data_IF_216494128920
#
_entry.id   IF_216494128920
#
_cell.length_a   1.000
_cell.length_b   1.000
_cell.length_c   1.000
_cell.angle_alpha   90.00
_cell.angle_beta   90.00
_cell.angle_gamma   90.00
#
_symmetry.space_group_name_H-M   'P 1'
#
loop_
_entity.id
_entity.type
_entity.pdbx_description
1 polymer ?
#
# COMPACT_ATOMS: atom_id res chain seq x y z
N UNK A 1 -20.96 0.76 -12.89
CA UNK A 1 -19.83 -0.47 -12.24
C UNK A 1 -19.28 -0.10 -11.00
N UNK A 2 -18.86 -0.58 -9.88
CA UNK A 2 -17.97 -0.17 -8.95
C UNK A 2 -17.02 0.43 -9.60
N UNK A 3 -16.03 1.22 -9.50
CA UNK A 3 -14.16 1.39 -9.80
C UNK A 3 -13.66 1.03 -8.84
N UNK A 4 -12.85 0.35 -9.15
CA UNK A 4 -12.07 -0.35 -8.27
C UNK A 4 -10.45 0.72 -7.73
N UNK A 5 -10.77 1.47 -6.67
CA UNK A 5 -9.49 1.93 -6.13
C UNK A 5 -7.65 0.95 -6.07
N UNK A 6 -6.94 2.13 -6.72
CA UNK A 6 -5.63 1.79 -6.94
C UNK A 6 -4.88 1.99 -6.06
N UNK A 7 -4.60 1.27 -5.28
CA UNK A 7 -3.19 1.97 -4.50
C UNK A 7 -1.45 1.46 -5.16
N UNK A 8 -1.22 2.84 -4.89
CA UNK A 8 0.21 3.10 -6.24
C UNK A 8 1.43 3.60 -4.68
N UNK A 9 2.83 3.70 -5.38
CA UNK A 9 3.57 3.99 -4.51
C UNK A 9 4.84 4.46 -5.00
N UNK A 10 5.31 5.88 -4.77
CA UNK A 10 6.03 6.97 -5.30
C UNK A 10 7.57 5.84 -4.94
N UNK A 11 8.28 6.38 -5.84
CA UNK A 11 9.92 6.01 -5.51
C UNK A 11 10.74 6.57 -4.20
N UNK A 12 9.96 7.76 -3.57
CA UNK A 12 10.12 7.89 -2.46
C UNK A 12 9.03 6.69 -1.09
N UNK A 13 8.71 5.91 -1.38
CA UNK A 13 7.71 4.88 -0.97
C UNK A 13 6.96 5.92 -0.17
N UNK A 14 6.27 6.94 -0.94
CA UNK A 14 4.55 7.64 -0.53
C UNK A 14 3.76 6.95 -1.34
N UNK A 15 2.82 6.55 -0.20
CA UNK A 15 1.72 5.22 -0.99
C UNK A 15 0.15 6.32 -1.27
N UNK A 16 -0.09 6.63 -2.40
CA UNK A 16 -1.42 7.08 -2.56
C UNK A 16 -2.73 6.59 -3.33
N UNK A 17 -3.89 7.21 -3.70
CA UNK A 17 -4.87 6.15 -3.97
C UNK A 17 -5.60 7.07 -5.02
N UNK A 18 -6.06 6.19 -5.88
CA UNK A 18 -6.98 6.50 -6.95
C UNK A 18 -7.70 5.71 -7.50
N UNK A 19 -8.38 6.36 -8.87
CA UNK A 19 -8.98 5.54 -9.91
C UNK A 19 -8.03 5.69 -11.27
N UNK A 20 -7.28 6.26 -11.16
CA UNK A 20 -6.78 6.18 -12.59
C UNK A 20 -4.85 6.56 -11.94
N UNK A 21 -4.15 5.31 -12.90
CA UNK A 21 -2.17 4.99 -12.06
C UNK A 21 -2.14 5.92 -12.66
N UNK A 22 -1.34 7.12 -12.12
CA UNK A 22 -0.20 8.29 -12.71
C UNK A 22 0.45 7.57 -13.11
N UNK A 23 1.43 8.55 -14.22
CA UNK A 23 2.45 8.13 -14.92
C UNK A 23 3.97 8.23 -13.63
N UNK A 24 4.75 6.77 -14.00
CA UNK A 24 5.89 7.07 -13.02
C UNK A 24 5.62 6.24 -11.64
N UNK A 25 4.48 6.36 -10.99
CA UNK A 25 3.81 5.25 -9.95
C UNK A 25 4.14 3.79 -10.40
N UNK A 26 4.36 3.64 -9.29
CA UNK A 26 4.19 1.49 -9.03
C UNK A 26 3.87 1.14 -7.84
N UNK A 27 2.34 0.61 -9.21
CA UNK A 27 0.94 0.00 -8.86
C UNK A 27 1.25 -1.19 -7.83
N UNK A 28 0.60 -0.91 -6.36
CA UNK A 28 0.50 -1.92 -5.59
C UNK A 28 -0.33 -2.84 -5.63
N UNK A 29 -1.25 -2.43 -5.49
CA UNK A 29 -3.08 -3.22 -5.39
C UNK A 29 -4.35 -2.47 -6.18
N UNK A 30 -5.03 -3.43 -6.71
CA UNK A 30 -6.04 -2.71 -7.29
C UNK A 30 -7.45 -3.64 -6.82
N UNK A 31 -8.54 -2.66 -6.06
CA UNK A 31 -9.33 -3.58 -5.42
C UNK A 31 -10.74 -2.79 -4.83
N UNK A 32 -11.72 -3.61 -4.27
CA UNK A 32 -12.85 -2.78 -3.33
C UNK A 32 -11.82 -1.85 -2.54
N UNK A 33 -12.65 -0.28 -2.81
CA UNK A 33 -12.46 0.76 -2.15
C UNK A 33 -11.94 0.67 -0.43
N UNK A 34 -13.14 0.16 0.54
CA UNK A 34 -12.56 -0.63 1.59
C UNK A 34 -12.09 -1.31 1.82
N UNK A 35 -11.41 -2.23 1.19
CA UNK A 35 -10.61 -2.99 1.16
C UNK A 35 -9.02 -2.93 1.16
N UNK A 36 -8.86 -2.26 0.32
CA UNK A 36 -7.80 -1.41 -0.16
C UNK A 36 -7.19 -0.63 0.87
N UNK A 37 -8.28 0.37 1.24
CA UNK A 37 -7.51 1.42 2.17
C UNK A 37 -7.36 0.90 3.28
N UNK A 38 -7.96 -0.24 3.95
CA UNK A 38 -7.64 -0.95 5.10
C UNK A 38 -6.60 -1.68 5.13
N UNK A 39 -6.26 -2.48 4.01
CA UNK A 39 -5.09 -3.59 4.10
C UNK A 39 -4.13 -2.67 4.41
N UNK A 40 -3.79 -1.23 3.23
CA UNK A 40 -2.83 -0.34 3.27
C UNK A 40 -2.22 -0.01 4.32
N UNK A 41 -3.56 1.15 5.17
CA UNK A 41 -3.68 1.91 6.51
C UNK A 41 -2.79 0.48 7.75
N UNK A 42 -3.19 -0.63 7.36
CA UNK A 42 -2.99 -1.46 8.60
C UNK A 42 -1.15 -1.76 8.12
N UNK A 43 -0.62 -1.76 7.02
CA UNK A 43 0.50 -2.21 6.49
C UNK A 43 1.81 -1.37 6.50
N UNK A 44 1.10 0.12 6.46
CA UNK A 44 1.98 0.98 5.83
C UNK A 44 2.60 1.34 6.80
N UNK A 45 3.95 2.12 7.09
CA UNK A 45 4.77 2.96 8.02
C UNK A 45 3.64 4.05 7.96
N UNK A 46 2.95 4.51 9.28
CA UNK A 46 2.63 5.96 9.36
C UNK A 46 3.89 7.41 9.53
N UNK A 47 3.79 8.26 8.65
CA UNK A 47 4.99 9.28 8.86
C UNK A 47 4.30 9.84 10.69
N UNK A 48 4.85 10.71 10.80
CA UNK A 48 5.13 10.98 12.43
C UNK A 48 4.25 12.45 11.93
N UNK A 49 4.45 13.00 11.24
CA UNK A 49 4.16 14.64 10.48
C UNK A 49 2.56 14.57 10.61
N UNK A 50 2.43 16.13 10.45
CA UNK A 50 0.86 17.01 10.55
C UNK A 50 0.16 15.85 9.56
N UNK A 51 0.62 15.22 8.43
CA UNK A 51 -0.66 14.85 7.26
C UNK A 51 -0.42 13.45 7.01
N UNK A 52 -0.41 12.89 7.99
CA UNK A 52 -0.21 11.43 8.64
C UNK A 52 -0.13 10.46 6.60
N UNK A 53 0.91 11.16 6.91
CA UNK A 53 1.31 9.93 5.38
C UNK A 53 1.63 8.88 5.48
N UNK A 54 1.32 7.56 4.51
CA UNK A 54 1.46 6.71 4.54
C UNK A 54 2.60 6.10 3.60
N UNK A 55 3.58 5.25 4.02
CA UNK A 55 4.95 5.34 3.81
C UNK A 55 5.14 3.52 3.36
N UNK A 56 5.30 2.92 2.46
CA UNK A 56 5.99 1.58 2.24
C UNK A 56 7.41 1.08 3.04
N UNK A 57 6.74 0.67 4.29
CA UNK A 57 7.81 0.27 4.88
C UNK A 57 9.43 -0.16 4.69
N UNK A 58 10.07 0.31 5.11
CA UNK A 58 11.70 -0.35 4.56
C UNK A 58 11.99 0.62 3.71
N UNK A 59 11.18 1.25 3.11
CA UNK A 59 11.78 2.06 2.28
C UNK A 59 12.33 3.63 2.79
N UNK A 60 11.95 4.01 3.70
CA UNK A 60 12.46 5.53 4.53
C UNK A 60 13.38 5.09 5.52
N UNK A 61 13.66 3.65 5.87
CA UNK A 61 14.79 3.16 6.02
C UNK A 61 16.00 2.99 5.42
N UNK A 62 15.79 2.45 4.03
CA UNK A 62 16.44 1.72 3.24
C UNK A 62 17.72 2.80 2.73
N UNK A 63 19.53 2.12 2.67
CA UNK A 63 20.12 3.32 2.25
C UNK A 63 20.40 2.83 1.06
N UNK A 64 20.03 2.33 0.48
CA UNK A 64 20.03 1.40 -1.06
C UNK A 64 18.91 1.20 -2.01
N UNK A 65 19.35 1.70 -3.35
CA UNK A 65 17.84 1.45 -4.16
C UNK A 65 17.67 0.12 -4.05
N UNK A 66 18.79 -0.82 -3.81
CA UNK A 66 18.21 -2.37 -3.92
C UNK A 66 17.55 -2.58 -2.56
N UNK A 67 17.58 -1.95 -1.23
CA UNK A 67 16.99 -2.03 -0.16
C UNK A 67 15.84 -1.75 -0.56
N UNK A 68 15.65 -0.53 -0.68
CA UNK A 68 14.12 -0.03 -0.79
C UNK A 68 13.36 -0.76 -1.80
N UNK A 69 14.10 -1.23 -3.43
CA UNK A 69 13.40 -1.96 -4.23
C UNK A 69 13.09 -3.67 -3.77
N UNK A 70 13.67 -4.28 -2.71
CA UNK A 70 13.54 -5.29 -1.85
C UNK A 70 12.55 -4.90 -1.04
N UNK A 71 12.00 -4.50 -0.16
CA UNK A 71 11.46 -3.70 0.74
C UNK A 71 9.93 -3.27 -0.58
N UNK A 72 9.70 -2.77 -1.44
CA UNK A 72 9.06 -2.71 -1.95
C UNK A 72 8.18 -3.51 -2.87
N UNK A 73 9.14 -4.57 -3.09
CA UNK A 73 8.68 -6.04 -3.76
C UNK A 73 7.94 -6.46 -2.14
N UNK A 74 8.25 -6.85 -1.30
CA UNK A 74 7.49 -7.60 -0.31
C UNK A 74 6.49 -6.71 0.09
N UNK A 75 6.55 -5.51 0.35
CA UNK A 75 5.03 -5.22 0.31
C UNK A 75 3.97 -5.40 -0.36
N UNK A 76 4.46 -5.13 -2.14
CA UNK A 76 3.26 -5.43 -2.54
C UNK A 76 2.92 -6.86 -2.33
N UNK A 77 3.73 -8.13 -2.26
CA UNK A 77 3.66 -9.31 -2.21
C UNK A 77 2.66 -9.47 -1.05
N UNK A 78 2.69 -9.01 -0.05
CA UNK A 78 2.30 -9.04 1.53
C UNK A 78 0.77 -8.59 1.61
N UNK A 79 0.62 -7.41 0.78
CA UNK A 79 -0.76 -6.49 0.23
C UNK A 79 -1.64 -7.38 -0.48
N UNK A 80 -0.85 -8.25 -1.68
CA UNK A 80 -1.97 -8.49 -2.11
C UNK A 80 -2.41 -10.15 -1.70
N UNK A 81 -1.28 -10.28 -0.89
CA UNK A 81 -2.05 -11.55 -0.28
C UNK A 81 -3.22 -11.07 0.40
N UNK A 82 -3.53 -10.39 1.78
CA UNK A 82 -4.34 -9.65 2.32
C UNK A 82 -5.76 -9.21 1.26
N UNK A 83 -5.43 -8.67 0.12
CA UNK A 83 -6.48 -8.06 -0.73
C UNK A 83 -7.29 -9.56 -1.05
N UNK A 84 -6.18 -10.41 -1.98
CA UNK A 84 -6.93 -11.51 -2.58
C UNK A 84 -7.46 -12.45 -0.75
N UNK A 85 -6.45 -12.56 0.09
CA UNK A 85 -7.76 -13.63 1.25
C UNK A 85 -7.87 -12.44 2.08
N UNK A 86 -8.91 -11.63 1.94
CA UNK A 86 -9.16 -10.68 3.54
C UNK A 86 -9.62 -11.65 4.51
N UNK A 87 -9.28 -11.78 5.64
CA UNK A 87 -8.84 -12.49 6.55
C UNK A 87 -10.19 -12.47 7.03
N UNK A 88 -11.02 -14.20 7.05
CA UNK A 88 -12.83 -14.07 7.28
C UNK A 88 -12.46 -13.80 9.13
N UNK A 89 -11.32 -13.26 9.30
CA UNK A 89 -11.58 -13.00 11.22
C UNK A 89 -12.84 -12.25 11.56
N UNK A 90 -13.85 -13.03 11.89
CA UNK A 90 -14.65 -13.25 12.60
C UNK A 90 -15.06 -11.97 13.34
N UNK A 91 -16.36 -11.51 12.78
CA UNK A 91 -17.96 -10.41 14.14
C UNK A 91 -17.45 -11.44 15.00
N UNK A 92 -16.78 -10.60 16.37
CA UNK A 92 -17.31 -10.96 17.69
C UNK A 92 -17.50 -9.69 17.80
N UNK A 93 -19.01 -10.44 17.86
CA UNK A 93 -20.09 -9.17 18.40
C UNK A 93 -19.84 -9.29 20.32
#
# INVERSE_FOLDING_TARGET
>A
MKKNLIAWAWSSGLIEFGYVLPEGALPIVAGKPATVRHVIEVMARHGRDEQEQLLVPGIPEAVTEEEAFNAMIRFCREVRRRVSYPNRTRTRG
#
